data_IF_888954020100
#
_entry.id   IF_888954020100
#
_cell.length_a   1.000
_cell.length_b   1.000
_cell.length_c   1.000
_cell.angle_alpha   90.00
_cell.angle_beta   90.00
_cell.angle_gamma   90.00
#
_symmetry.space_group_name_H-M   'P 1'
#
loop_
_entity.id
_entity.type
_entity.pdbx_description
1 polymer ?
#
# COMPACT_ATOMS: atom_id res chain seq x y z
N UNK A 1 -10.02 -39.42 -6.76
CA UNK A 1 -10.37 -38.40 -7.56
C UNK A 1 -10.34 -37.17 -7.22
N UNK A 2 -9.35 -36.63 -7.72
CA UNK A 2 -9.42 -35.18 -7.56
C UNK A 2 -10.11 -34.38 -8.70
N UNK A 3 -11.66 -34.53 -8.45
CA UNK A 3 -12.32 -32.92 -9.61
C UNK A 3 -11.30 -31.85 -8.75
N UNK A 4 -10.53 -31.67 -10.10
CA UNK A 4 -9.81 -30.32 -10.21
C UNK A 4 -11.05 -29.54 -10.64
N UNK A 5 -11.38 -28.50 -10.75
CA UNK A 5 -12.84 -27.72 -11.25
C UNK A 5 -11.86 -26.26 -11.92
N UNK A 6 -11.29 -26.26 -13.03
CA UNK A 6 -11.05 -25.39 -13.83
C UNK A 6 -11.83 -24.22 -13.88
N UNK A 7 -11.44 -23.18 -13.99
CA UNK A 7 -11.84 -21.81 -13.94
C UNK A 7 -11.46 -20.67 -14.92
N UNK A 8 -11.69 -19.97 -15.67
CA UNK A 8 -11.37 -18.95 -16.45
C UNK A 8 -12.30 -17.47 -16.09
N UNK A 9 -11.47 -16.40 -15.39
CA UNK A 9 -11.54 -15.05 -15.15
C UNK A 9 -11.55 -14.42 -16.60
N UNK A 10 -12.81 -13.40 -16.89
CA UNK A 10 -12.64 -12.56 -17.70
C UNK A 10 -13.42 -11.21 -17.41
N UNK A 11 -12.97 -10.18 -18.04
CA UNK A 11 -13.00 -8.29 -17.52
C UNK A 11 -14.01 -8.87 -18.71
N UNK A 12 -15.20 -7.74 -18.70
CA UNK A 12 -16.07 -7.35 -19.50
C UNK A 12 -15.36 -5.73 -20.08
N UNK A 13 -14.86 -5.19 -20.88
CA UNK A 13 -14.58 -3.65 -21.15
C UNK A 13 -15.69 -3.38 -22.37
N UNK A 14 -16.33 -2.04 -22.26
CA UNK A 14 -16.42 -1.82 -23.42
C UNK A 14 -15.86 -0.37 -24.19
N UNK A 15 -15.29 -1.20 -25.39
CA UNK A 15 -14.64 -0.99 -26.53
C UNK A 15 -15.34 -0.68 -27.81
N UNK A 16 -15.49 0.65 -28.17
CA UNK A 16 -16.18 1.47 -29.54
C UNK A 16 -17.54 0.71 -29.21
N UNK A 17 -18.06 0.85 -27.93
CA UNK A 17 -19.82 0.97 -28.04
C UNK A 17 -20.01 -0.45 -27.79
N UNK A 18 -19.44 -1.69 -27.66
CA UNK A 18 -19.57 -3.33 -27.70
C UNK A 18 -18.95 -3.71 -26.15
N UNK A 19 -19.58 -5.02 -25.80
CA UNK A 19 -18.76 -5.18 -24.43
C UNK A 19 -18.69 -6.34 -25.26
N UNK A 20 -16.95 -6.07 -24.45
CA UNK A 20 -15.84 -7.54 -25.18
C UNK A 20 -15.14 -8.23 -23.62
N UNK A 21 -15.37 -9.41 -23.54
CA UNK A 21 -14.84 -10.00 -22.57
C UNK A 21 -13.69 -10.16 -23.39
N UNK A 22 -12.45 -9.95 -21.97
CA UNK A 22 -10.95 -10.45 -22.18
C UNK A 22 -10.73 -10.73 -21.16
N UNK A 23 -9.89 -11.96 -21.12
CA UNK A 23 -9.43 -13.21 -20.37
C UNK A 23 -8.42 -12.42 -19.47
N UNK A 24 -8.83 -12.40 -17.84
CA UNK A 24 -8.53 -11.74 -17.18
C UNK A 24 -6.36 -12.06 -17.07
N UNK A 25 -6.09 -13.03 -17.97
CA UNK A 25 -4.59 -13.93 -17.75
C UNK A 25 -3.91 -12.63 -19.04
N UNK A 26 -4.49 -11.64 -19.64
CA UNK A 26 -3.93 -10.79 -20.29
C UNK A 26 -4.04 -9.12 -19.80
N UNK A 27 -4.76 -9.14 -18.63
CA UNK A 27 -4.73 -8.21 -17.84
C UNK A 27 -3.52 -7.67 -17.04
N UNK A 28 -3.24 -6.15 -16.58
CA UNK A 28 -2.04 -5.19 -16.35
C UNK A 28 -1.82 -6.59 -14.88
N UNK A 29 -0.96 -6.15 -14.29
CA UNK A 29 -0.30 -6.66 -13.48
C UNK A 29 -0.71 -6.24 -12.11
N UNK A 30 -1.16 -4.84 -12.52
CA UNK A 30 -2.04 -3.87 -11.19
C UNK A 30 -3.09 -4.57 -10.71
N UNK A 31 -4.04 -5.05 -12.20
CA UNK A 31 -5.41 -5.32 -11.93
C UNK A 31 -5.36 -6.43 -11.47
N UNK A 32 -4.16 -7.07 -11.62
CA UNK A 32 -4.73 -8.59 -11.06
C UNK A 32 -4.12 -8.99 -9.33
N UNK A 33 -3.19 -7.72 -9.09
CA UNK A 33 -2.54 -7.11 -7.75
C UNK A 33 -4.03 -6.95 -6.93
N UNK A 34 -5.02 -5.50 -7.68
CA UNK A 34 -5.95 -5.19 -6.94
C UNK A 34 -7.13 -5.98 -6.86
N UNK A 35 -7.41 -6.87 -7.67
CA UNK A 35 -8.27 -8.48 -7.28
C UNK A 35 -7.91 -8.95 -6.18
N UNK A 36 -6.33 -9.61 -6.55
CA UNK A 36 -5.73 -10.49 -5.24
C UNK A 36 -5.86 -9.59 -3.66
N UNK A 37 -5.51 -8.71 -3.76
CA UNK A 37 -5.66 -7.70 -2.61
C UNK A 37 -7.00 -7.59 -2.02
N UNK A 38 -8.08 -7.56 -3.11
CA UNK A 38 -9.90 -7.32 -2.90
C UNK A 38 -10.10 -8.95 -2.10
N UNK A 39 -9.64 -9.50 -2.88
CA UNK A 39 -9.71 -11.20 -2.32
C UNK A 39 -9.56 -11.42 -0.78
N UNK A 40 -8.45 -11.25 -0.63
CA UNK A 40 -7.73 -11.20 0.87
C UNK A 40 -8.74 -10.46 1.87
N UNK A 41 -8.89 -8.72 1.50
CA UNK A 41 -9.66 -8.11 1.93
C UNK A 41 -10.90 -8.93 2.19
N UNK A 42 -11.86 -9.26 1.14
CA UNK A 42 -13.23 -10.16 2.23
C UNK A 42 -13.20 -10.56 2.92
N UNK A 43 -12.07 -11.21 3.89
CA UNK A 43 -12.09 -11.91 5.05
C UNK A 43 -11.79 -10.66 6.47
N UNK A 44 -11.67 -9.65 5.78
CA UNK A 44 -11.54 -8.59 7.18
C UNK A 44 -13.16 -8.35 7.15
N UNK A 45 -14.01 -8.21 6.38
CA UNK A 45 -15.33 -8.20 6.41
C UNK A 45 -16.13 -9.19 7.55
N UNK A 46 -15.89 -10.58 7.30
CA UNK A 46 -16.28 -11.42 8.14
C UNK A 46 -15.66 -11.68 9.82
N UNK A 47 -14.66 -10.57 10.03
CA UNK A 47 -14.47 -10.14 11.20
C UNK A 47 -13.04 -11.47 11.50
N UNK A 48 -12.42 -11.37 10.26
CA UNK A 48 -10.71 -11.86 10.52
C UNK A 48 -10.26 -11.17 10.71
N UNK A 49 -8.78 -11.35 11.21
CA UNK A 49 -7.56 -11.16 10.79
C UNK A 49 -7.05 -11.15 9.59
N UNK A 50 -6.42 -10.04 8.44
CA UNK A 50 -5.37 -9.84 7.58
C UNK A 50 -4.77 -9.75 7.36
N UNK A 51 -3.51 -10.38 7.24
CA UNK A 51 -2.08 -9.52 7.57
C UNK A 51 -1.23 -9.63 5.88
N UNK A 52 -1.15 -8.40 5.56
CA UNK A 52 -0.47 -8.01 4.06
C UNK A 52 1.06 -7.20 4.02
N UNK A 53 1.87 -7.94 3.55
CA UNK A 53 2.81 -7.43 3.28
C UNK A 53 3.15 -6.50 2.09
N UNK A 54 3.98 -5.57 1.56
CA UNK A 54 4.07 -4.73 0.02
C UNK A 54 2.18 -4.50 -0.26
N UNK A 55 1.34 -4.34 0.40
CA UNK A 55 -0.10 -4.45 -0.21
C UNK A 55 0.02 -3.78 -1.10
N UNK A 56 0.23 -2.64 -1.61
CA UNK A 56 0.75 -1.40 -2.85
C UNK A 56 1.34 -1.86 -3.66
N UNK A 57 2.38 -2.95 -3.56
CA UNK A 57 3.33 -3.40 -4.55
C UNK A 57 2.83 -3.95 -6.01
N UNK A 58 3.08 -2.91 -7.16
CA UNK A 58 2.24 -2.70 -8.09
C UNK A 58 0.96 -2.25 -8.34
N UNK A 59 0.63 -1.87 -7.52
CA UNK A 59 -0.94 -1.01 -7.72
C UNK A 59 -0.53 0.70 -7.76
N UNK A 60 -1.54 1.20 -8.80
CA UNK A 60 -0.86 2.68 -8.66
C UNK A 60 -1.08 3.18 -7.62
N UNK A 61 -0.56 4.61 -7.02
CA UNK A 61 -0.74 5.16 -5.49
C UNK A 61 -2.18 5.33 -5.46
N UNK A 62 -2.23 6.20 -6.00
CA UNK A 62 -4.29 6.82 -6.27
C UNK A 62 -5.09 5.74 -6.11
N UNK A 63 -5.46 5.07 -7.24
CA UNK A 63 -6.26 3.70 -7.07
C UNK A 63 -6.32 2.93 -5.58
N UNK A 64 -5.00 2.51 -5.36
CA UNK A 64 -4.54 1.67 -4.17
C UNK A 64 -5.55 2.72 -2.84
N UNK A 65 -4.91 4.13 -2.61
CA UNK A 65 -5.86 4.88 -1.81
C UNK A 65 -7.25 5.16 -2.04
N UNK A 66 -7.32 4.75 -2.66
CA UNK A 66 -9.14 4.95 -3.59
C UNK A 66 -9.73 3.74 -3.12
N UNK A 67 -9.22 2.49 -3.06
CA UNK A 67 -9.70 1.32 -2.76
C UNK A 67 -10.15 1.14 -1.35
N UNK A 68 -8.36 2.22 -0.48
CA UNK A 68 -8.98 1.71 1.28
C UNK A 68 -9.76 2.68 1.16
N UNK A 69 -10.14 4.20 0.97
CA UNK A 69 -11.03 4.82 1.65
C UNK A 69 -12.81 4.19 1.14
N UNK A 70 -12.84 3.59 0.13
CA UNK A 70 -14.05 2.92 -0.11
C UNK A 70 -14.31 1.31 0.85
N UNK A 71 -13.29 0.65 1.21
CA UNK A 71 -13.36 -0.84 1.68
C UNK A 71 -13.18 -0.41 3.42
N UNK A 72 -12.74 0.80 3.76
CA UNK A 72 -12.35 0.70 5.27
C UNK A 72 -13.79 0.98 5.89
N UNK A 73 -15.01 1.91 5.87
CA UNK A 73 -16.22 1.13 6.35
C UNK A 73 -16.67 -0.35 6.67
N UNK A 74 -16.06 -0.97 5.80
CA UNK A 74 -16.81 -2.55 5.88
C UNK A 74 -15.74 -3.39 6.91
N UNK A 75 -14.89 -3.21 6.94
CA UNK A 75 -13.84 -3.70 8.19
C UNK A 75 -14.66 -4.34 9.55
N UNK A 76 -14.65 -5.21 9.57
CA UNK A 76 -15.37 -5.88 11.07
C UNK A 76 -14.32 -6.38 11.45
N UNK A 77 -13.31 -7.36 11.32
CA UNK A 77 -12.31 -7.43 11.67
C UNK A 77 -10.79 -6.58 11.79
N UNK A 78 -9.69 -6.96 11.37
CA UNK A 78 -8.37 -5.99 11.56
C UNK A 78 -7.82 -6.56 10.19
N UNK A 79 -7.05 -5.69 9.35
CA UNK A 79 -5.89 -5.65 8.58
C UNK A 79 -5.08 -4.99 8.97
N UNK A 80 -4.15 -5.53 8.59
CA UNK A 80 -2.45 -4.90 8.86
C UNK A 80 -1.44 -5.00 8.18
N UNK A 81 -1.04 -4.07 7.44
CA UNK A 81 -0.27 -3.63 6.27
C UNK A 81 0.89 -3.78 6.35
N UNK A 82 2.16 -3.27 5.17
CA UNK A 82 2.92 -2.75 4.86
C UNK A 82 2.79 -2.57 4.01
N UNK A 83 2.87 -1.11 3.53
CA UNK A 83 3.02 -0.44 2.32
C UNK A 83 3.91 0.82 1.96
N UNK A 84 4.38 1.10 0.73
CA UNK A 84 5.43 2.13 0.72
C UNK A 84 4.54 3.32 0.15
N UNK A 85 3.49 3.67 -0.14
CA UNK A 85 2.88 4.36 -0.61
C UNK A 85 2.14 5.55 0.56
N UNK A 86 3.06 6.31 0.45
CA UNK A 86 2.61 7.90 1.56
C UNK A 86 1.40 8.64 1.35
N UNK A 87 0.75 8.40 0.49
CA UNK A 87 -1.01 8.86 0.08
C UNK A 87 -1.87 8.53 1.32
N UNK A 88 -1.44 6.93 1.63
CA UNK A 88 -2.48 6.30 2.81
C UNK A 88 -2.67 7.28 3.92
N UNK A 89 -1.64 8.25 4.43
CA UNK A 89 -1.09 8.64 5.29
C UNK A 89 -2.20 10.34 5.40
N UNK A 90 -2.78 10.09 4.18
CA UNK A 90 -4.09 11.30 3.97
C UNK A 90 -5.24 10.93 4.07
N UNK A 91 -5.43 9.43 4.21
CA UNK A 91 -6.67 8.97 4.93
C UNK A 91 -7.38 9.66 5.98
N UNK A 92 -8.29 9.61 6.04
CA UNK A 92 -9.78 10.01 6.95
C UNK A 92 -8.87 9.08 8.33
N UNK A 93 -8.67 9.88 9.64
CA UNK A 93 -7.73 9.13 10.58
C UNK A 93 -6.61 8.82 10.66
N UNK A 94 -5.71 8.97 9.97
CA UNK A 94 -4.84 8.12 9.76
C UNK A 94 -3.62 8.25 10.75
N UNK A 95 -4.04 9.18 11.30
CA UNK A 95 -3.28 8.95 13.32
C UNK A 95 -3.44 7.95 13.63
N UNK A 96 -4.32 7.49 13.58
CA UNK A 96 -4.97 6.55 14.48
C UNK A 96 -4.28 5.16 14.12
N UNK A 97 -4.26 5.18 12.80
CA UNK A 97 -3.74 3.61 12.39
C UNK A 97 -2.44 3.37 11.83
N UNK A 98 -1.56 4.43 11.64
CA UNK A 98 -0.64 4.78 10.68
C UNK A 98 0.76 4.68 11.77
N UNK A 99 1.63 3.57 11.33
CA UNK A 99 2.54 3.27 12.12
C UNK A 99 4.07 3.52 10.97
N UNK A 100 5.21 4.34 12.19
CA UNK A 100 5.97 3.99 11.38
C UNK A 100 7.44 3.20 11.77
N UNK A 101 8.06 2.64 10.63
CA UNK A 101 9.09 1.67 10.81
C UNK A 101 9.96 2.33 10.79
N UNK A 102 11.05 2.83 11.94
CA UNK A 102 12.32 3.52 11.84
C UNK A 102 13.66 2.44 11.78
N UNK A 103 14.77 2.46 10.89
CA UNK A 103 15.48 1.45 11.14
C UNK A 103 16.58 2.30 11.18
N UNK A 104 17.30 2.92 12.24
CA UNK A 104 18.89 3.55 11.88
C UNK A 104 19.94 2.50 12.07
N UNK A 105 20.07 1.37 11.96
CA UNK A 105 20.75 0.27 11.54
C UNK A 105 21.12 -0.37 12.50
N UNK A 106 20.97 -0.05 13.86
CA UNK A 106 21.04 -0.53 15.32
C UNK A 106 19.97 -1.08 15.82
N UNK A 107 18.49 -0.65 15.87
CA UNK A 107 17.61 -1.08 16.11
C UNK A 107 15.92 -0.58 15.16
N UNK A 108 15.10 -1.79 15.21
CA UNK A 108 14.39 -1.68 14.29
C UNK A 108 13.19 -0.75 15.39
N UNK A 109 12.67 0.52 15.07
CA UNK A 109 11.61 0.77 16.33
C UNK A 109 10.25 0.67 15.03
N UNK A 110 8.98 0.96 15.79
CA UNK A 110 8.35 0.75 15.45
C UNK A 110 7.33 2.01 16.35
N UNK A 111 6.50 2.98 15.71
CA UNK A 111 6.18 4.06 16.42
C UNK A 111 4.77 4.64 15.87
N UNK A 112 3.67 4.64 16.75
CA UNK A 112 2.41 5.59 16.23
C UNK A 112 2.71 6.53 15.77
N UNK A 113 1.79 7.08 14.71
CA UNK A 113 1.96 9.00 14.28
C UNK A 113 1.75 9.13 15.71
N UNK A 114 0.16 9.13 16.49
CA UNK A 114 -0.16 9.63 17.38
C UNK A 114 0.73 9.76 18.54
N UNK A 115 1.93 8.91 18.83
CA UNK A 115 2.63 9.43 20.21
C UNK A 115 3.31 11.00 19.55
N UNK A 116 3.67 10.88 18.74
CA UNK A 116 4.22 12.24 18.16
C UNK A 116 3.47 13.53 18.49
N UNK A 117 4.22 14.58 19.85
CA UNK A 117 3.40 15.33 20.32
C UNK A 117 2.21 16.26 19.45
N UNK A 118 0.92 16.12 20.08
CA UNK A 118 -0.37 17.11 19.60
C UNK A 118 0.36 18.95 19.49
N UNK A 119 0.93 19.17 20.67
CA UNK A 119 0.81 20.57 20.85
C UNK A 119 1.19 21.64 19.37
N UNK A 120 1.87 21.32 18.51
CA UNK A 120 2.51 22.08 17.30
C UNK A 120 1.89 21.78 16.06
N UNK A 121 0.47 21.03 15.99
CA UNK A 121 0.35 20.53 14.55
C UNK A 121 -1.45 20.76 14.27
N UNK A 122 -2.24 21.45 14.60
CA UNK A 122 -3.60 21.64 14.31
C UNK A 122 -3.77 21.70 12.57
N UNK A 123 -2.65 22.37 11.57
CA UNK A 123 -2.70 22.45 10.47
C UNK A 123 -1.66 21.82 9.23
N UNK A 124 -0.69 20.61 9.94
CA UNK A 124 0.13 20.16 9.41
C UNK A 124 -0.38 18.95 8.62
N UNK A 125 -0.22 18.11 7.27
CA UNK A 125 -0.08 17.40 6.64
C UNK A 125 0.63 16.05 7.14
N UNK A 126 0.09 14.99 7.99
CA UNK A 126 0.96 13.90 7.90
C UNK A 126 1.92 13.33 7.07
N UNK A 127 1.72 13.10 5.94
CA UNK A 127 2.23 12.78 4.52
C UNK A 127 4.01 13.89 4.77
N UNK A 128 3.60 15.69 4.56
CA UNK A 128 4.75 16.21 4.23
C UNK A 128 5.42 16.45 5.88
N UNK A 129 4.74 16.29 6.91
CA UNK A 129 5.80 15.98 8.13
C UNK A 129 6.76 14.52 7.47
N UNK A 130 6.34 13.49 7.10
CA UNK A 130 6.96 12.47 6.96
C UNK A 130 8.04 12.36 5.88
N UNK A 131 7.74 13.02 4.62
CA UNK A 131 8.21 13.39 3.71
C UNK A 131 9.74 14.41 4.10
N UNK A 132 9.55 15.44 5.15
CA UNK A 132 10.42 15.67 6.21
C UNK A 132 11.09 15.15 6.96
N UNK A 133 11.41 14.13 6.92
CA UNK A 133 11.64 13.27 8.21
C UNK A 133 11.67 13.43 9.49
N UNK A 134 10.41 14.00 10.01
CA UNK A 134 9.81 14.48 11.49
C UNK A 134 9.44 13.36 12.01
N UNK A 135 9.29 12.32 11.37
CA UNK A 135 8.80 10.84 12.06
C UNK A 135 9.82 10.30 11.92
N UNK A 136 10.84 10.21 11.84
CA UNK A 136 11.72 8.73 11.05
C UNK A 136 11.43 7.83 9.76
N UNK A 137 11.91 7.01 9.50
CA UNK A 137 11.81 6.24 8.74
C UNK A 137 12.23 6.38 7.05
N UNK A 138 12.47 7.48 6.91
CA UNK A 138 12.67 7.40 5.40
C UNK A 138 14.26 6.82 5.27
N UNK A 139 14.24 6.13 4.06
CA UNK A 139 15.52 5.40 3.73
C UNK A 139 17.12 6.94 3.96
N UNK A 140 17.49 5.75 4.60
CA UNK A 140 19.15 6.37 5.20
C UNK A 140 19.84 6.60 3.60
N UNK A 141 19.61 7.50 2.80
CA UNK A 141 20.24 7.66 0.86
C UNK A 141 21.62 8.23 1.49
N UNK A 142 22.48 7.74 2.12
CA UNK A 142 24.03 7.85 1.88
C UNK A 142 24.47 7.11 0.74
N UNK A 143 24.25 8.27 -0.23
CA UNK A 143 24.58 7.96 -1.52
C UNK A 143 25.23 6.99 -1.94
N UNK A 144 25.06 6.38 -2.79
CA UNK A 144 26.22 5.69 -3.53
C UNK A 144 27.02 7.01 -4.42
N UNK A 145 27.95 6.89 -4.39
CA UNK A 145 28.57 8.01 -5.32
C UNK A 145 28.51 7.50 -6.56
N UNK A 146 27.70 7.42 -6.91
CA UNK A 146 27.93 7.19 -8.59
C UNK A 146 28.89 7.73 -9.59
N UNK A 147 29.55 9.06 -9.14
CA UNK A 147 30.48 9.57 -9.73
C UNK A 147 32.13 8.47 -9.68
N UNK A 148 31.97 8.26 -8.36
CA UNK A 148 33.04 7.28 -7.85
C UNK A 148 33.26 6.39 -8.73
N UNK A 149 31.87 5.52 -8.54
CA UNK A 149 31.81 4.17 -9.35
C UNK A 149 32.11 4.23 -10.80
N UNK A 150 31.60 5.06 -11.62
CA UNK A 150 31.63 5.57 -13.06
C UNK A 150 33.21 5.91 -13.20
N UNK A 151 33.93 6.41 -12.45
CA UNK A 151 35.46 6.81 -12.87
C UNK A 151 36.07 5.29 -12.65
N UNK A 152 36.10 4.28 -11.61
CA UNK A 152 36.00 3.06 -11.76
C UNK A 152 35.86 2.08 -12.61
N UNK A 153 35.32 1.83 -13.70
CA UNK A 153 34.72 1.50 -14.31
C UNK A 153 35.09 2.01 -15.65
N UNK A 154 36.34 3.28 -16.21
CA UNK A 154 36.74 3.41 -17.61
C UNK A 154 38.13 3.88 -17.24
#
# INVERSE_FOLDING_TARGET
>A
NNNAIDYELFETKRIAGKNIDISFSRESTGNCKLLDFFCRFLNTTTGHVVVLDEADAGIHEVQFQNLLKELQPYITGQLIMTAHNTLLMELENARSFVYIIDDDGEQVKIRSISDYNKRTFKNNNIRNRYLSNQYGGLPNNQGVDFGLLLKELN
#
